data_IF_631514319098
#
_entry.id   IF_631514319098
#
_cell.length_a   1.000
_cell.length_b   1.000
_cell.length_c   1.000
_cell.angle_alpha   90.00
_cell.angle_beta   90.00
_cell.angle_gamma   90.00
#
_symmetry.space_group_name_H-M   'P 1'
#
loop_
_entity.id
_entity.type
_entity.pdbx_description
1 polymer ?
#
# COMPACT_ATOMS: atom_id res chain seq x y z
N UNK A 1 -9.20 -19.44 3.10
CA UNK A 1 -8.10 -19.26 2.93
C UNK A 1 -7.07 -18.22 3.23
N UNK A 2 -6.89 -17.35 1.41
CA UNK A 2 -6.56 -15.91 2.23
C UNK A 2 -6.34 -15.62 3.78
N UNK A 3 -7.57 -14.93 4.03
CA UNK A 3 -7.56 -13.89 4.89
C UNK A 3 -7.11 -14.25 6.34
N UNK A 4 -7.03 -15.91 6.88
CA UNK A 4 -6.30 -16.76 7.78
C UNK A 4 -4.92 -16.86 7.48
N UNK A 5 -4.32 -16.39 6.04
CA UNK A 5 -2.96 -16.96 5.80
C UNK A 5 -2.15 -15.39 5.85
N UNK A 6 -2.98 -14.77 5.91
CA UNK A 6 -2.76 -13.45 6.19
C UNK A 6 -3.18 -12.84 7.49
N UNK A 7 -3.70 -12.80 7.95
CA UNK A 7 -3.69 -12.47 9.51
C UNK A 7 -2.25 -13.37 10.37
N UNK A 8 -2.61 -14.63 9.83
CA UNK A 8 -0.78 -15.61 10.57
C UNK A 8 0.63 -14.58 10.05
N UNK A 9 -0.12 -13.97 8.83
CA UNK A 9 1.71 -13.33 8.44
C UNK A 9 1.53 -12.25 8.91
N UNK A 10 0.80 -11.13 9.49
CA UNK A 10 0.74 -10.46 10.29
C UNK A 10 1.24 -10.20 11.46
N UNK A 11 0.54 -11.39 12.35
CA UNK A 11 0.88 -11.56 13.66
C UNK A 11 2.71 -11.70 13.89
N UNK A 12 2.68 -12.62 12.72
CA UNK A 12 4.82 -12.57 12.80
C UNK A 12 5.37 -11.33 12.22
N UNK A 13 5.05 -10.08 11.27
CA UNK A 13 5.39 -9.32 11.03
C UNK A 13 5.23 -8.16 12.04
N UNK A 14 4.24 -7.34 12.74
CA UNK A 14 3.61 -6.57 13.55
C UNK A 14 3.10 -7.09 15.08
N UNK A 15 2.78 -8.29 15.10
CA UNK A 15 2.66 -8.71 16.57
C UNK A 15 0.97 -7.93 16.74
N UNK A 16 0.37 -8.99 18.19
CA UNK A 16 -1.13 -8.33 17.95
C UNK A 16 -0.90 -6.92 18.63
N UNK A 17 -0.21 -6.19 19.16
CA UNK A 17 -0.35 -4.78 19.71
C UNK A 17 -0.25 -3.81 18.62
N UNK A 18 0.82 -3.93 17.79
CA UNK A 18 0.70 -2.86 16.58
C UNK A 18 -0.07 -3.03 15.37
N UNK A 19 -0.97 -3.96 15.60
CA UNK A 19 -1.80 -4.53 14.44
C UNK A 19 -3.54 -3.50 15.37
N UNK A 20 -3.35 -3.85 16.40
CA UNK A 20 -4.69 -3.30 16.88
C UNK A 20 -4.46 -1.87 16.97
N UNK A 21 -3.26 -1.10 17.12
CA UNK A 21 -3.05 0.13 16.99
C UNK A 21 -3.61 0.73 15.62
N UNK A 22 -2.78 0.18 14.98
CA UNK A 22 -3.21 -0.01 13.34
C UNK A 22 -4.99 0.12 12.87
N UNK A 23 -5.48 -0.63 13.25
CA UNK A 23 -6.79 -0.87 13.44
C UNK A 23 -7.57 -0.27 14.22
N UNK A 24 -7.20 0.52 15.09
CA UNK A 24 -7.73 1.84 16.41
C UNK A 24 -7.66 2.68 15.09
N UNK A 25 -6.62 3.38 14.82
CA UNK A 25 -6.36 4.38 13.87
C UNK A 25 -7.42 4.80 12.75
N UNK A 26 -7.39 2.98 11.80
CA UNK A 26 -8.17 3.39 10.84
C UNK A 26 -9.53 2.95 11.12
N UNK A 27 -10.37 2.52 12.09
CA UNK A 27 -11.61 2.35 12.36
C UNK A 27 -12.12 3.66 13.04
N UNK A 28 -11.42 4.75 13.26
CA UNK A 28 -11.80 5.92 13.94
C UNK A 28 -12.01 6.60 12.60
N UNK A 29 -11.69 6.55 11.16
CA UNK A 29 -12.23 7.37 9.72
C UNK A 29 -13.06 5.89 8.84
N UNK A 30 -13.70 4.55 9.28
CA UNK A 30 -13.88 3.98 8.73
C UNK A 30 -13.25 3.19 7.45
N UNK A 31 -11.55 3.54 7.37
CA UNK A 31 -10.69 2.93 6.96
C UNK A 31 -11.12 3.74 5.65
N UNK A 32 -12.12 5.01 5.39
CA UNK A 32 -12.17 5.63 3.77
C UNK A 32 -12.84 4.83 3.13
N UNK A 33 -12.82 4.11 2.14
CA UNK A 33 -13.45 3.20 1.36
C UNK A 33 -13.93 1.84 1.41
N UNK A 34 -13.88 1.67 3.30
CA UNK A 34 -14.09 0.17 4.00
C UNK A 34 -12.55 -0.63 4.42
N UNK A 35 -12.63 -1.21 5.40
CA UNK A 35 -11.95 -2.10 6.25
C UNK A 35 -11.27 -3.58 5.01
N UNK A 36 -12.34 -3.93 3.89
CA UNK A 36 -12.06 -5.01 2.76
C UNK A 36 -10.82 -4.04 1.97
N UNK A 37 -11.54 -3.04 1.31
CA UNK A 37 -10.31 -2.33 0.32
C UNK A 37 -8.87 -1.99 0.79
N UNK A 38 -9.34 -1.10 2.03
CA UNK A 38 -7.94 -1.20 2.87
C UNK A 38 -7.48 -2.15 3.69
N UNK A 39 -7.92 -3.30 3.75
CA UNK A 39 -6.83 -4.83 4.11
C UNK A 39 -6.70 -5.35 2.42
N UNK A 40 -7.38 -5.47 1.34
CA UNK A 40 -7.20 -5.52 0.11
C UNK A 40 -5.55 -5.39 -0.04
N UNK A 41 -5.63 -3.49 -0.58
CA UNK A 41 -4.59 -2.76 -0.34
C UNK A 41 -2.90 -3.39 0.20
N UNK A 42 -3.49 -3.28 1.70
CA UNK A 42 -2.06 -3.18 2.45
C UNK A 42 -1.46 -4.85 2.53
N UNK A 43 -2.19 -5.54 1.97
CA UNK A 43 -1.71 -7.46 2.15
C UNK A 43 -1.47 -7.16 0.62
N UNK A 44 -1.64 -6.70 -0.59
CA UNK A 44 -0.65 -6.52 -1.68
C UNK A 44 0.63 -5.75 -1.54
N UNK A 45 0.25 -4.46 -1.56
CA UNK A 45 1.09 -3.89 -1.38
C UNK A 45 2.43 -4.63 -0.41
N UNK A 46 1.89 -5.11 0.51
CA UNK A 46 2.65 -6.25 1.38
C UNK A 46 3.66 -7.22 0.49
N UNK A 47 2.88 -7.83 -0.25
CA UNK A 47 3.64 -8.98 -1.36
C UNK A 47 4.12 -8.32 -2.54
N UNK A 48 3.84 -7.03 -2.82
CA UNK A 48 4.88 -6.94 -4.33
C UNK A 48 5.88 -5.98 -3.62
N UNK A 49 6.20 -5.36 -2.16
CA UNK A 49 7.60 -4.78 -2.00
C UNK A 49 8.18 -6.45 -1.45
N UNK A 50 7.64 -7.16 -0.63
CA UNK A 50 7.93 -8.43 -0.53
C UNK A 50 8.81 -9.52 -1.73
N UNK A 51 8.32 -8.78 -3.00
CA UNK A 51 9.08 -9.14 -3.83
C UNK A 51 10.11 -7.92 -4.74
N UNK A 52 9.92 -7.55 -4.18
CA UNK A 52 11.08 -6.21 -4.66
C UNK A 52 12.65 -5.95 -3.65
N UNK A 53 13.91 -5.95 -4.08
CA UNK A 53 14.72 -5.74 -3.40
C UNK A 53 14.85 -4.52 -2.83
N UNK A 54 15.52 -4.53 -1.42
CA UNK A 54 15.61 -3.08 -0.63
C UNK A 54 14.77 -3.07 0.40
N UNK A 55 13.90 -3.41 1.10
CA UNK A 55 13.22 -3.47 1.92
C UNK A 55 13.18 -4.45 2.85
N UNK A 56 13.70 -3.56 3.91
CA UNK A 56 13.76 -4.14 5.23
C UNK A 56 12.50 -4.94 6.35
N UNK A 57 12.69 -5.36 7.59
CA UNK A 57 10.90 -5.76 8.06
C UNK A 57 10.56 -4.33 8.69
N UNK A 58 11.16 -3.02 8.70
CA UNK A 58 10.70 -2.19 9.26
C UNK A 58 10.18 -0.95 8.17
N UNK A 59 10.32 -1.44 6.88
CA UNK A 59 9.95 -0.66 5.42
C UNK A 59 8.91 -1.29 5.40
N UNK A 60 8.73 -3.06 5.23
CA UNK A 60 7.23 -3.83 5.28
C UNK A 60 6.32 -3.57 5.89
N UNK A 61 6.51 -3.13 7.39
CA UNK A 61 5.42 -3.39 8.32
C UNK A 61 5.14 -1.80 7.70
N UNK A 62 6.11 -0.46 7.49
CA UNK A 62 5.69 0.75 7.00
C UNK A 62 4.76 0.75 5.49
N UNK A 63 4.77 0.01 4.47
CA UNK A 63 4.16 -0.26 3.72
C UNK A 63 2.65 -1.08 3.90
N UNK A 64 2.79 -1.61 4.85
CA UNK A 64 1.45 -2.50 4.95
C UNK A 64 0.75 -1.02 5.99
N UNK A 65 0.96 -0.56 6.76
CA UNK A 65 0.38 0.31 7.44
C UNK A 65 -0.10 1.52 6.44
N UNK A 66 0.99 1.81 5.48
CA UNK A 66 0.59 3.19 4.80
C UNK A 66 -0.86 2.28 3.45
N UNK A 67 -0.41 0.92 3.34
CA UNK A 67 -1.82 0.54 2.29
C UNK A 67 -3.18 0.55 3.02
N UNK A 68 -2.66 0.14 4.59
CA UNK A 68 -4.20 -0.22 5.37
C UNK A 68 -4.75 1.44 5.75
N UNK A 69 -3.97 2.64 5.54
CA UNK A 69 -4.52 3.42 5.92
C UNK A 69 -4.63 4.83 4.69
N UNK A 70 -4.24 4.36 3.44
CA UNK A 70 -4.81 5.12 2.03
C UNK A 70 -5.22 6.26 2.30
N UNK A 71 -6.48 5.51 2.50
CA UNK A 71 -7.71 6.17 2.15
C UNK A 71 -8.89 6.98 3.09
N UNK A 72 -8.22 7.27 4.54
CA UNK A 72 -8.63 7.62 5.37
C UNK A 72 -8.95 8.63 5.67
N UNK A 73 -8.66 9.68 4.40
CA UNK A 73 -8.76 11.29 4.05
C UNK A 73 -10.67 11.22 3.50
N UNK A 74 -11.08 9.77 2.69
CA UNK A 74 -12.34 9.79 2.21
C UNK A 74 -13.33 10.16 3.34
N UNK A 75 -12.96 9.58 4.47
CA UNK A 75 -14.10 9.61 5.48
C UNK A 75 -14.70 11.23 5.62
N UNK A 76 -14.05 12.22 4.89
CA UNK A 76 -14.24 13.69 4.80
C UNK A 76 -14.52 14.30 3.28
N UNK A 77 -13.80 13.72 2.84
CA UNK A 77 -14.09 14.08 0.74
C UNK A 77 -13.19 12.97 0.28
N UNK A 78 -14.08 12.63 -0.95
CA UNK A 78 -13.85 12.00 -2.54
C UNK A 78 -12.54 12.97 -2.99
N UNK A 79 -12.46 13.68 -3.32
CA UNK A 79 -11.78 14.72 -3.78
C UNK A 79 -10.44 15.23 -2.93
N UNK A 80 -8.85 15.23 -3.03
CA UNK A 80 -7.89 15.49 -2.47
C UNK A 80 -7.83 14.70 -1.05
N UNK A 81 -8.39 13.61 -1.08
CA UNK A 81 -8.64 12.80 0.44
C UNK A 81 -7.11 12.12 0.61
N UNK A 82 -6.00 12.38 -0.48
CA UNK A 82 -4.48 11.94 -0.05
C UNK A 82 -4.25 13.02 0.80
N UNK A 83 -4.70 14.13 0.29
CA UNK A 83 -4.07 15.30 1.61
C UNK A 83 -4.64 15.32 2.72
N UNK A 84 -5.91 14.93 2.83
CA UNK A 84 -6.77 14.73 4.14
C UNK A 84 -5.87 14.21 4.87
N UNK A 85 -5.99 12.99 4.06
CA UNK A 85 -5.19 11.60 4.90
C UNK A 85 -4.25 11.88 5.55
N UNK A 86 -2.68 12.96 4.88
CA UNK A 86 -1.88 13.01 5.52
C UNK A 86 -2.45 13.95 7.00
N UNK A 87 -3.13 14.58 6.83
CA UNK A 87 -3.17 15.87 8.22
C UNK A 87 -4.15 14.95 8.95
N UNK A 88 -5.08 13.79 8.63
CA UNK A 88 -5.67 12.97 9.83
C UNK A 88 -4.38 12.47 10.57
N UNK A 89 -3.09 11.42 9.65
CA UNK A 89 -1.90 10.74 10.53
C UNK A 89 -1.49 11.63 11.22
N UNK A 90 -1.15 13.00 10.95
CA UNK A 90 -0.52 13.91 11.69
C UNK A 90 -1.20 14.00 13.29
N UNK A 91 -2.65 13.82 13.18
CA UNK A 91 -3.06 13.91 14.81
C UNK A 91 -2.92 12.61 15.44
N UNK A 92 -2.47 11.58 14.92
CA UNK A 92 -2.01 10.26 15.39
C UNK A 92 -0.28 10.21 15.19
N UNK A 93 0.52 11.21 14.90
CA UNK A 93 2.45 11.32 14.74
C UNK A 93 2.36 10.66 15.65
N UNK A 94 2.93 10.82 17.20
CA UNK A 94 3.03 10.10 18.30
C UNK A 94 3.16 8.71 18.40
N UNK A 95 1.53 8.24 17.94
CA UNK A 95 1.18 6.20 18.00
C UNK A 95 2.27 5.65 16.74
N UNK A 96 2.20 6.57 15.75
CA UNK A 96 2.47 6.05 14.55
C UNK A 96 3.92 6.08 14.45
N UNK A 97 4.61 7.05 14.59
CA UNK A 97 6.01 7.06 14.39
C UNK A 97 6.91 6.38 15.59
N UNK A 98 6.11 5.61 16.60
CA UNK A 98 7.27 5.00 17.37
C UNK A 98 7.29 3.47 16.54
N UNK A 99 6.23 3.09 16.13
CA UNK A 99 6.22 2.00 15.98
C UNK A 99 6.60 2.17 14.05
N UNK A 100 6.35 2.18 13.13
CA UNK A 100 6.69 2.74 11.50
C UNK A 100 7.43 4.10 11.58
N UNK A 101 8.41 3.98 10.31
CA UNK A 101 8.80 5.05 9.87
C UNK A 101 7.72 6.05 9.17
N UNK A 102 7.31 7.38 9.81
CA UNK A 102 6.61 7.86 9.47
C UNK A 102 6.56 9.16 8.43
N UNK A 103 7.35 8.94 8.13
CA UNK A 103 7.75 9.55 6.44
C UNK A 103 7.42 9.15 5.99
N UNK A 104 8.11 7.96 5.81
CA UNK A 104 7.77 7.01 4.81
C UNK A 104 6.24 6.35 4.55
N UNK A 105 5.57 6.56 5.43
CA UNK A 105 4.38 6.28 5.41
C UNK A 105 3.06 7.44 5.08
N UNK A 106 3.35 8.67 5.60
CA UNK A 106 2.86 9.73 4.94
C UNK A 106 3.16 9.84 3.45
N UNK A 107 4.11 9.69 3.09
CA UNK A 107 4.53 9.95 1.77
C UNK A 107 4.09 9.07 0.63
N UNK A 108 3.71 7.55 1.21
CA UNK A 108 2.99 6.54 0.36
C UNK A 108 1.53 6.86 0.06
N UNK A 109 0.65 7.31 1.46
CA UNK A 109 -0.49 7.70 2.03
C UNK A 109 -0.63 9.17 0.58
N UNK A 110 0.22 10.09 0.66
CA UNK A 110 0.24 11.12 -0.08
C UNK A 110 -0.08 11.15 -1.27
N UNK A 111 0.86 9.81 -1.88
CA UNK A 111 1.49 9.53 -3.62
C UNK A 111 0.71 7.81 -3.89
N UNK A 112 -0.55 7.50 -3.03
CA UNK A 112 -0.73 5.96 -3.75
C UNK A 112 -1.87 6.44 -4.89
N UNK A 113 -1.94 8.11 -5.05
CA UNK A 113 -3.04 8.12 -6.32
C UNK A 113 -2.47 8.66 -7.40
N UNK A 114 -2.29 7.86 -8.87
CA UNK A 114 -1.97 8.28 -10.30
C UNK A 114 -1.41 9.91 -10.29
N UNK A 115 -2.59 10.63 -10.20
CA UNK A 115 -2.17 12.27 -10.24
C UNK A 115 -1.33 12.30 -9.70
N UNK A 116 -0.75 12.20 -8.81
CA UNK A 116 0.31 12.68 -7.66
C UNK A 116 1.30 12.39 -8.57
N UNK A 117 2.43 13.05 -8.04
CA UNK A 117 3.72 12.99 -9.00
C UNK A 117 5.40 12.96 -7.55
N UNK A 118 5.33 11.38 -6.85
CA UNK A 118 6.42 11.44 -5.46
C UNK A 118 7.93 11.85 -6.05
N UNK A 119 8.45 12.10 -7.51
CA UNK A 119 9.58 12.16 -8.20
C UNK A 119 9.94 13.65 -7.78
N UNK A 120 8.57 14.50 -7.59
CA UNK A 120 8.65 16.43 -7.01
C UNK A 120 8.53 16.54 -6.01
N UNK A 121 8.00 15.69 -4.94
CA UNK A 121 8.05 16.04 -3.76
C UNK A 121 9.08 16.26 -2.91
N UNK A 122 9.65 16.96 -2.20
CA UNK A 122 11.11 17.12 -1.56
C UNK A 122 11.05 16.21 -0.47
N UNK A 123 10.48 15.16 -0.24
CA UNK A 123 10.44 14.05 0.76
C UNK A 123 11.29 12.30 0.16
N UNK A 124 11.22 12.98 -1.09
CA UNK A 124 11.52 11.78 -2.03
C UNK A 124 13.02 11.92 -2.20
N UNK A 125 14.08 13.30 -1.90
CA UNK A 125 15.54 13.03 -1.36
C UNK A 125 15.62 12.60 -0.72
N UNK A 126 15.15 12.71 0.46
CA UNK A 126 14.93 11.79 1.90
C UNK A 126 14.98 10.58 1.95
N UNK A 127 14.05 10.26 1.51
CA UNK A 127 13.36 8.98 1.19
C UNK A 127 14.20 7.91 0.03
N UNK A 128 14.56 8.70 -1.05
CA UNK A 128 15.39 8.12 -2.02
C UNK A 128 14.69 7.30 -2.98
N UNK A 129 14.96 6.17 -3.79
CA UNK A 129 14.68 5.43 -4.36
C UNK A 129 13.65 4.23 -3.61
N UNK A 130 13.67 3.83 -2.64
CA UNK A 130 13.24 3.26 -2.09
C UNK A 130 11.85 3.50 -1.41
N UNK A 131 11.94 5.06 -1.03
CA UNK A 131 10.83 5.87 -0.77
C UNK A 131 9.72 5.92 -2.27
N UNK A 132 10.42 6.43 -3.10
CA UNK A 132 9.77 6.11 -4.49
C UNK A 132 9.24 4.65 -5.00
N UNK A 133 9.46 3.60 -4.71
CA UNK A 133 9.40 1.82 -4.75
C UNK A 133 8.48 2.26 -4.27
N UNK A 134 8.03 2.49 -2.53
CA UNK A 134 6.96 1.86 -1.80
C UNK A 134 5.82 2.97 -2.20
N UNK A 135 5.79 4.13 -2.33
CA UNK A 135 4.98 4.76 -2.91
C UNK A 135 4.28 4.27 -4.15
N UNK A 136 5.06 4.09 -5.23
CA UNK A 136 4.60 2.59 -6.46
C UNK A 136 4.13 1.79 -5.84
N UNK A 137 4.52 0.60 -5.24
CA UNK A 137 3.91 -0.44 -4.20
C UNK A 137 2.56 -0.27 -3.86
N UNK A 138 1.94 0.75 -3.07
CA UNK A 138 0.92 1.28 -2.85
C UNK A 138 -0.45 1.57 -3.66
N UNK A 139 0.23 2.58 -4.69
CA UNK A 139 -0.31 2.90 -5.58
C UNK A 139 -1.11 1.87 -6.90
N UNK A 140 -0.10 0.59 -6.69
CA UNK A 140 -0.24 -0.72 -7.67
C UNK A 140 -1.15 -1.17 -7.12
N UNK A 141 -1.29 -1.15 -5.56
CA UNK A 141 -2.16 -1.96 -4.31
C UNK A 141 -3.48 -1.60 -4.77
N UNK A 142 -3.47 -0.16 -4.53
CA UNK A 142 -4.46 0.33 -5.24
C UNK A 142 -5.29 0.36 -6.05
N UNK A 143 -4.81 -0.27 -6.82
CA UNK A 143 -5.89 -0.56 -8.07
C UNK A 143 -6.94 -1.76 -8.20
N UNK A 144 -6.56 -2.50 -6.54
CA UNK A 144 -7.62 -3.54 -6.48
C UNK A 144 -8.87 -3.07 -5.74
N UNK A 145 -10.25 -3.12 -6.20
CA UNK A 145 -11.31 -2.86 -5.06
C UNK A 145 -11.35 -3.63 -3.85
N UNK A 146 -11.24 -5.12 -3.69
CA UNK A 146 -12.03 -5.94 -2.98
C UNK A 146 -11.22 -7.37 -3.24
N UNK A 147 -10.48 -8.33 -3.02
CA UNK A 147 -9.87 -9.44 -3.32
C UNK A 147 -10.99 -10.56 -2.48
N UNK A 148 -11.76 -10.04 -1.63
CA UNK A 148 -12.46 -11.37 -0.64
C UNK A 148 -14.02 -11.29 -1.52
N UNK A 149 -14.34 -10.39 -2.05
CA UNK A 149 -15.44 -10.48 -2.82
C UNK A 149 -15.42 -10.34 -4.21
N UNK A 150 -14.97 -9.67 -4.88
CA UNK A 150 -14.83 -8.68 -6.44
C UNK A 150 -14.12 -9.43 -7.19
N UNK A 151 -12.41 -9.41 -6.58
CA UNK A 151 -11.50 -9.68 -7.21
C UNK A 151 -10.85 -11.29 -6.66
N UNK A 152 -10.29 -11.97 -7.56
CA UNK A 152 -9.32 -12.74 -6.87
C UNK A 152 -7.85 -12.82 -7.20
N UNK A 153 -7.03 -13.10 -5.78
CA UNK A 153 -6.02 -12.80 -6.17
C UNK A 153 -5.07 -13.94 -5.48
N UNK A 154 -4.00 -13.84 -5.97
CA UNK A 154 -3.04 -15.17 -5.62
C UNK A 154 -1.59 -14.95 -4.89
N UNK A 155 -1.18 -13.50 -5.57
CA UNK A 155 0.26 -13.85 -5.06
C UNK A 155 0.71 -12.31 -5.81
N UNK A 156 2.68 -12.59 -5.61
CA UNK A 156 3.36 -11.72 -6.84
C UNK A 156 4.23 -12.40 -6.71
N UNK A 157 4.76 -12.58 -7.89
CA UNK A 157 6.46 -13.24 -8.35
C UNK A 157 6.89 -12.91 -9.59
N UNK A 158 8.34 -12.64 -8.97
CA UNK A 158 9.65 -12.11 -10.19
C UNK A 158 9.93 -12.99 -10.98
N UNK A 159 9.57 -12.88 -12.40
CA UNK A 159 10.04 -13.88 -13.39
C UNK A 159 10.86 -13.36 -14.36
N UNK A 160 11.77 -13.98 -15.07
CA UNK A 160 12.49 -13.06 -16.29
C UNK A 160 12.11 -11.71 -16.45
N UNK A 161 12.30 -10.58 -15.50
CA UNK A 161 12.11 -9.00 -15.81
C UNK A 161 11.10 -8.53 -15.54
N UNK A 162 9.71 -9.25 -14.92
CA UNK A 162 8.50 -9.59 -14.97
C UNK A 162 8.33 -9.32 -13.55
N UNK A 163 7.89 -8.32 -13.09
CA UNK A 163 6.65 -8.48 -12.13
C UNK A 163 5.44 -8.60 -12.53
N UNK A 164 5.14 -10.20 -11.69
CA UNK A 164 4.18 -10.83 -12.00
C UNK A 164 3.01 -10.95 -10.93
N UNK A 165 2.05 -9.96 -11.28
CA UNK A 165 0.59 -10.43 -10.13
C UNK A 165 -0.26 -10.91 -10.91
N UNK A 166 -0.40 -12.16 -9.91
CA UNK A 166 -2.04 -13.13 -10.25
C UNK A 166 -3.27 -12.93 -9.66
N UNK A 167 -4.09 -12.54 -10.64
CA UNK A 167 -4.83 -12.32 -10.38
C UNK A 167 -5.91 -12.45 -11.21
N UNK A 168 -7.25 -12.45 -10.96
CA UNK A 168 -8.67 -12.46 -12.20
C UNK A 168 -9.40 -11.52 -11.52
N UNK A 169 -10.17 -11.12 -12.55
CA UNK A 169 -11.23 -10.03 -12.39
C UNK A 169 -10.91 -8.38 -11.94
N UNK A 170 -9.63 -8.72 -11.86
CA UNK A 170 -8.91 -6.95 -11.55
C UNK A 170 -9.26 -6.24 -12.77
N UNK A 171 -9.42 -4.50 -12.61
CA UNK A 171 -9.45 -3.93 -13.81
C UNK A 171 -8.11 -3.61 -14.22
N UNK A 172 -8.16 -4.13 -15.20
CA UNK A 172 -6.44 -4.44 -16.20
C UNK A 172 -5.89 -3.01 -16.73
N UNK A 173 -7.33 -1.74 -17.04
CA UNK A 173 -6.78 -0.66 -17.23
C UNK A 173 -6.44 0.00 -15.89
N UNK A 174 -7.39 0.61 -14.78
CA UNK A 174 -6.72 0.75 -13.59
C UNK A 174 -5.42 -0.12 -12.98
N UNK A 175 -5.22 -1.47 -13.21
CA UNK A 175 -3.88 -2.09 -12.94
C UNK A 175 -2.50 -1.51 -13.56
N UNK A 176 -2.62 -1.36 -15.04
CA UNK A 176 -1.58 -1.27 -15.93
C UNK A 176 -1.60 0.41 -15.78
N UNK A 177 -2.71 1.44 -15.51
CA UNK A 177 -2.16 2.64 -15.09
C UNK A 177 -1.34 3.53 -14.07
N UNK A 178 -1.58 2.86 -13.09
CA UNK A 178 -1.18 2.48 -11.81
C UNK A 178 0.18 1.76 -11.92
N UNK A 179 0.72 0.84 -12.67
CA UNK A 179 1.44 0.19 -12.92
C UNK A 179 3.08 1.25 -13.63
N UNK A 180 2.83 2.04 -14.03
CA UNK A 180 3.60 3.35 -15.08
C UNK A 180 4.78 3.46 -14.11
N UNK A 181 4.19 4.24 -12.34
CA UNK A 181 5.46 4.23 -11.75
C UNK A 181 6.35 3.42 -11.57
N UNK A 182 5.97 2.34 -10.88
CA UNK A 182 6.34 1.31 -10.61
C UNK A 182 7.30 0.46 -11.89
N UNK A 183 7.42 0.54 -12.83
CA UNK A 183 8.13 -0.33 -13.99
C UNK A 183 8.99 0.93 -13.92
N UNK A 184 8.29 2.29 -13.97
CA UNK A 184 9.98 3.55 -14.47
C UNK A 184 10.94 3.14 -13.01
N UNK A 185 10.52 3.22 -12.01
CA UNK A 185 11.36 2.77 -10.63
C UNK A 185 12.16 1.76 -10.82
N UNK A 186 11.75 0.62 -10.65
CA UNK A 186 12.16 -0.53 -10.55
C UNK A 186 12.88 -1.27 -12.01
N UNK A 187 12.25 -0.72 -13.48
CA UNK A 187 12.95 -1.34 -14.30
C UNK A 187 12.59 -2.35 -14.82
N UNK A 188 11.37 -3.42 -14.06
CA UNK A 188 10.65 -4.23 -14.60
C UNK A 188 9.60 -4.04 -15.12
N UNK A 189 9.68 -5.04 -16.10
CA UNK A 189 8.10 -5.04 -16.43
C UNK A 189 6.78 -5.43 -15.18
N UNK A 190 5.89 -4.66 -15.11
CA UNK A 190 4.56 -5.29 -14.47
C UNK A 190 3.34 -5.27 -14.95
N UNK A 191 3.13 -6.68 -14.96
CA UNK A 191 1.75 -7.73 -15.56
C UNK A 191 0.95 -8.57 -14.35
N UNK A 192 -0.52 -8.02 -15.11
CA UNK A 192 -1.52 -8.68 -14.27
C UNK A 192 -1.53 -9.76 -15.04
N UNK A 193 -1.39 -11.44 -14.51
CA UNK A 193 -1.25 -12.22 -15.31
C UNK A 193 -2.74 -13.15 -14.47
N UNK A 194 -2.98 -14.46 -15.37
CA UNK A 194 -4.20 -15.43 -14.79
C UNK A 194 -3.39 -16.38 -13.99
N UNK A 195 -3.48 -16.95 -12.89
CA UNK A 195 -3.62 -18.04 -12.61
C UNK A 195 -3.48 -19.62 -13.43
#
# INVERSE_FOLDING_TARGET
ELALAWYSRLLRLLGVEQLHGLYEVGRLYEFGAGLEHASTVANVSLDLAQALPGFGEGDLRTVYAAGLLHDVGRYFTERGHEEVGVKLLSEHADPLSREFDYELLTFCVRHHRRHTNPERDPAAERLGEKGLLAAAVVRLADAFTNVYEKEEYWGVRVEGGTLEVVARRANKRRFEGKAELLEKISGLRVELVAP
#
